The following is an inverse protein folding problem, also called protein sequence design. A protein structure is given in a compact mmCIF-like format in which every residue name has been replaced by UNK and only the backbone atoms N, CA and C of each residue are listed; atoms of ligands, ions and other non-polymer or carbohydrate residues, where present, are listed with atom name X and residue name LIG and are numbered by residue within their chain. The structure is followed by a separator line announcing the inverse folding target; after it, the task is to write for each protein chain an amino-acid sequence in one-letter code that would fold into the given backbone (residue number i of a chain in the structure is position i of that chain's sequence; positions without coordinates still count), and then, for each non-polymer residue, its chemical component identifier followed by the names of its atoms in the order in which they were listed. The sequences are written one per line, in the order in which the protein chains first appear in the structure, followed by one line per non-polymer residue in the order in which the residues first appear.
data_IF_919922858326
#
_entry.id   IF_919922858326
#
_cell.length_a   1.000
_cell.length_b   1.000
_cell.length_c   1.000
_cell.angle_alpha   90.00
_cell.angle_beta   90.00
_cell.angle_gamma   90.00
#
_symmetry.space_group_name_H-M   'P 1'
#
loop_
_entity.id
_entity.type
_entity.pdbx_description
1 polymer ?
#
# COMPACT_ATOMS: atom_id res chain seq x y z
N UNK A 1 -28.97 -28.26 -3.48
CA UNK A 1 -27.53 -28.13 -3.88
C UNK A 1 -26.58 -28.18 -3.21
N UNK A 2 -25.64 -28.16 -2.06
CA UNK A 2 -24.85 -27.37 -1.61
C UNK A 2 -23.92 -26.38 -2.67
N UNK A 3 -24.14 -25.18 -2.44
CA UNK A 3 -23.03 -24.12 -2.97
C UNK A 3 -22.02 -23.78 -2.63
N UNK A 4 -21.05 -25.25 -3.19
CA UNK A 4 -19.56 -25.11 -3.08
C UNK A 4 -18.82 -23.50 -2.92
N UNK A 5 -18.69 -22.89 -2.11
CA UNK A 5 -17.92 -21.64 -2.27
C UNK A 5 -17.07 -21.48 -3.39
N UNK A 6 -17.07 -21.11 -4.51
CA UNK A 6 -16.33 -20.91 -5.64
C UNK A 6 -15.32 -19.65 -5.23
N UNK A 7 -14.39 -19.32 -5.50
CA UNK A 7 -13.41 -18.70 -5.52
C UNK A 7 -13.69 -17.27 -5.84
N UNK A 8 -14.80 -16.94 -5.41
CA UNK A 8 -15.45 -15.65 -5.70
C UNK A 8 -14.73 -14.54 -5.62
N UNK A 9 -14.16 -14.54 -3.52
CA UNK A 9 -13.22 -13.31 -2.91
C UNK A 9 -12.35 -12.77 -3.94
N UNK A 10 -11.56 -14.54 -4.24
CA UNK A 10 -9.95 -14.02 -4.83
C UNK A 10 -10.35 -13.63 -6.47
N UNK A 11 -11.16 -14.26 -7.29
CA UNK A 11 -11.50 -13.84 -8.25
C UNK A 11 -11.69 -12.00 -8.67
N UNK A 12 -12.09 -11.34 -7.32
CA UNK A 12 -12.39 -10.11 -7.01
C UNK A 12 -10.83 -9.49 -7.19
N UNK A 13 -9.58 -9.66 -6.98
CA UNK A 13 -8.48 -9.90 -7.56
C UNK A 13 -7.96 -9.24 -8.95
N UNK A 14 -7.98 -7.78 -8.81
CA UNK A 14 -7.87 -7.34 -10.13
C UNK A 14 -6.31 -6.36 -10.27
N UNK A 15 -5.74 -6.06 -9.29
CA UNK A 15 -4.71 -5.07 -9.03
C UNK A 15 -3.46 -5.61 -8.60
N UNK A 16 -2.31 -5.80 -9.02
CA UNK A 16 -1.15 -6.01 -8.87
C UNK A 16 -0.07 -5.00 -8.52
N UNK A 17 0.30 -4.97 -7.23
CA UNK A 17 1.60 -3.74 -7.60
C UNK A 17 2.68 -3.99 -6.37
N UNK A 18 3.95 -3.52 -6.59
CA UNK A 18 5.19 -3.67 -6.07
C UNK A 18 5.47 -2.99 -4.74
N UNK A 19 5.89 -2.50 -3.67
CA UNK A 19 6.34 -1.58 -2.97
C UNK A 19 7.17 -2.36 -1.76
N UNK A 20 7.98 -1.30 -0.87
CA UNK A 20 8.54 -1.91 0.12
C UNK A 20 7.93 -1.54 1.68
N UNK A 21 7.74 -2.31 2.72
CA UNK A 21 7.44 -1.89 3.64
C UNK A 21 8.37 -1.82 4.94
N UNK A 22 8.65 -0.60 5.77
CA UNK A 22 9.17 -0.33 6.85
C UNK A 22 8.89 -1.24 8.37
N UNK A 23 9.19 -1.97 9.14
CA UNK A 23 8.27 -1.73 10.30
C UNK A 23 8.48 -0.57 10.94
N UNK A 24 7.68 -0.61 11.68
CA UNK A 24 6.82 0.74 12.19
C UNK A 24 7.65 1.45 13.16
N UNK A 25 7.71 0.22 14.50
CA UNK A 25 8.78 0.12 15.47
C UNK A 25 10.38 -0.08 15.52
N UNK A 26 10.50 -1.18 13.81
CA UNK A 26 11.99 -0.45 13.85
C UNK A 26 12.26 -0.45 12.21
N UNK A 27 12.37 0.67 11.90
CA UNK A 27 12.25 1.53 10.42
C UNK A 27 13.80 1.09 9.70
N UNK A 28 14.51 0.54 10.20
CA UNK A 28 15.78 -0.17 9.41
C UNK A 28 15.27 -1.27 8.99
N UNK A 29 14.71 -2.41 9.36
CA UNK A 29 13.97 -2.81 8.73
C UNK A 29 12.82 -2.96 7.76
N UNK A 30 13.60 -3.54 5.79
CA UNK A 30 13.07 -3.53 5.12
C UNK A 30 12.24 -4.42 4.53
N UNK A 31 11.06 -4.74 3.81
CA UNK A 31 10.43 -5.98 3.52
C UNK A 31 9.80 -5.50 2.30
N UNK A 32 10.29 -6.30 0.97
CA UNK A 32 9.76 -6.05 -0.05
C UNK A 32 8.43 -6.86 -0.02
N UNK A 33 7.27 -6.20 -0.67
CA UNK A 33 5.88 -6.78 -0.87
C UNK A 33 5.06 -6.86 -2.41
N UNK A 34 5.05 -7.92 -3.07
CA UNK A 34 4.27 -8.21 -3.99
C UNK A 34 2.80 -7.88 -3.45
N UNK A 35 1.82 -7.03 -3.79
CA UNK A 35 0.62 -7.06 -3.38
C UNK A 35 -0.73 -7.03 -4.58
N UNK A 36 -1.65 -7.99 -3.90
CA UNK A 36 -2.78 -8.34 -5.25
C UNK A 36 -3.77 -8.06 -4.64
N UNK A 37 -4.30 -7.09 -5.08
CA UNK A 37 -5.55 -6.40 -4.48
C UNK A 37 -6.95 -6.33 -5.41
N UNK A 38 -7.85 -6.13 -4.60
CA UNK A 38 -8.99 -6.41 -4.66
C UNK A 38 -10.07 -4.97 -4.08
N UNK A 39 -10.62 -4.35 -5.48
CA UNK A 39 -11.24 -2.93 -4.97
C UNK A 39 -12.77 -2.92 -5.19
N UNK A 40 -12.80 -2.90 -3.28
CA UNK A 40 -14.17 -3.53 -3.25
C UNK A 40 -15.36 -2.22 -3.15
N UNK A 41 -16.38 -2.70 -3.59
CA UNK A 41 -17.95 -1.47 -3.97
C UNK A 41 -17.69 -0.10 -2.62
N UNK A 42 -18.11 0.95 -2.93
CA UNK A 42 -17.91 2.11 -2.38
C UNK A 42 -18.86 2.35 -1.37
N UNK A 43 -19.90 1.35 -1.68
CA UNK A 43 -21.38 1.20 -1.20
C UNK A 43 -21.17 0.89 0.53
N UNK A 44 -20.29 0.00 0.28
CA UNK A 44 -20.22 -1.35 1.57
C UNK A 44 -18.86 -0.78 2.03
N UNK A 45 -18.17 -0.43 1.67
CA UNK A 45 -16.65 0.23 2.64
C UNK A 45 -16.30 1.06 2.42
N UNK A 46 -16.98 2.47 2.31
CA UNK A 46 -16.33 3.83 2.15
C UNK A 46 -17.66 4.24 3.48
N UNK A 47 -17.25 5.02 4.83
CA UNK A 47 -17.87 5.77 5.93
C UNK A 47 -18.46 6.52 5.16
N UNK A 48 -19.27 6.92 3.56
CA UNK A 48 -20.05 7.70 3.20
C UNK A 48 -19.66 8.95 3.08
N UNK A 49 -18.35 9.36 3.07
CA UNK A 49 -17.77 10.71 2.86
C UNK A 49 -17.57 11.59 1.88
N UNK A 50 -18.24 10.62 0.92
CA UNK A 50 -18.21 11.19 -0.56
C UNK A 50 -18.74 9.94 -1.55
N UNK A 51 -19.30 9.94 -2.40
CA UNK A 51 -19.33 8.76 -3.41
C UNK A 51 -17.90 8.59 -4.38
N UNK A 52 -17.37 7.60 -4.05
CA UNK A 52 -15.80 7.88 -4.11
C UNK A 52 -16.26 6.63 -5.44
N UNK A 53 -15.23 6.72 -6.95
CA UNK A 53 -15.31 5.82 -7.65
C UNK A 53 -15.16 4.43 -7.13
N UNK A 54 -14.61 3.84 -6.18
CA UNK A 54 -14.27 3.09 -5.64
C UNK A 54 -14.11 2.90 -4.44
N UNK A 55 -14.30 1.85 -3.51
CA UNK A 55 -14.35 1.69 -2.27
C UNK A 55 -12.83 1.09 -1.35
N UNK A 56 -12.83 0.66 -0.54
CA UNK A 56 -11.81 -0.04 -0.26
C UNK A 56 -11.00 -1.09 -0.72
N UNK A 57 -9.97 -0.78 -0.69
CA UNK A 57 -9.07 -2.19 -1.56
C UNK A 57 -8.49 -2.75 -0.08
N UNK A 58 -8.41 -3.83 -0.88
CA UNK A 58 -8.15 -5.29 0.46
C UNK A 58 -6.76 -5.48 -0.22
N UNK A 59 -5.13 -6.17 0.14
CA UNK A 59 -4.59 -6.86 -0.46
C UNK A 59 -3.75 -7.91 0.13
N UNK A 60 -3.89 -9.18 -0.62
CA UNK A 60 -3.09 -10.14 -0.09
C UNK A 60 -1.56 -9.67 -0.15
N UNK A 61 -0.31 -9.62 0.61
CA UNK A 61 0.73 -9.14 0.53
C UNK A 61 1.77 -10.28 0.61
N UNK A 62 2.44 -10.77 -0.40
CA UNK A 62 3.75 -11.62 -0.42
C UNK A 62 5.25 -11.48 -0.61
N UNK A 63 5.95 -12.13 -0.45
CA UNK A 63 7.68 -11.66 -0.02
C UNK A 63 7.61 -11.48 -1.57
N UNK A 64 7.16 -11.77 -2.57
CA UNK A 64 7.97 -11.50 -4.04
C UNK A 64 6.73 -12.34 -4.99
N UNK A 65 7.02 -12.20 -6.82
CA UNK A 65 6.02 -12.76 -7.20
C UNK A 65 6.56 -13.70 -7.72
N UNK A 66 7.32 -15.23 -6.94
CA UNK A 66 6.86 -16.41 -7.70
C UNK A 66 5.56 -16.79 -7.25
N UNK A 67 5.34 -17.96 -7.52
CA UNK A 67 4.37 -18.82 -7.44
C UNK A 67 4.06 -19.83 -5.73
N UNK A 68 5.49 -19.95 -4.96
CA UNK A 68 5.67 -20.39 -4.12
C UNK A 68 5.52 -19.20 -3.17
N UNK A 69 5.68 -18.13 -3.62
CA UNK A 69 5.92 -16.64 -2.36
C UNK A 69 5.43 -16.93 -1.05
N UNK A 70 5.67 -16.52 -0.36
CA UNK A 70 5.25 -16.83 1.04
C UNK A 70 3.86 -15.55 0.98
N UNK A 71 2.54 -15.89 1.97
CA UNK A 71 1.57 -14.76 2.00
C UNK A 71 2.45 -14.05 3.31
N UNK A 72 2.86 -13.02 3.56
CA UNK A 72 3.72 -12.40 4.36
C UNK A 72 2.61 -11.17 5.01
N UNK A 73 1.61 -11.24 4.55
CA UNK A 73 0.61 -9.65 5.27
C UNK A 73 -0.88 -9.79 4.26
N UNK A 74 -1.56 -8.62 5.26
CA UNK A 74 -2.64 -7.77 4.18
C UNK A 74 -2.16 -6.42 4.74
N UNK A 75 -3.03 -5.45 3.42
CA UNK A 75 -3.01 -4.38 3.54
C UNK A 75 -4.63 -3.81 3.42
N UNK A 76 -4.81 -2.82 4.06
CA UNK A 76 -5.99 -1.98 3.85
C UNK A 76 -5.74 -0.92 3.07
N UNK A 77 -6.37 -0.57 2.18
CA UNK A 77 -6.22 1.10 1.50
C UNK A 77 -7.35 1.47 1.64
N UNK A 78 -7.39 2.78 2.12
CA UNK A 78 -8.97 3.78 2.38
C UNK A 78 -8.33 5.16 1.61
N UNK A 79 -9.51 5.93 1.40
CA UNK A 79 -9.27 7.41 0.54
C UNK A 79 -9.14 8.22 1.63
N UNK A 80 -8.59 9.06 1.21
CA UNK A 80 -8.47 10.12 2.40
C UNK A 80 -9.81 10.72 2.96
N UNK A 81 -10.44 10.56 2.56
CA UNK A 81 -11.35 11.24 3.24
C UNK A 81 -12.32 9.99 4.47
N UNK A 82 -11.91 9.03 4.39
CA UNK A 82 -12.32 8.08 5.35
C UNK A 82 -11.33 8.18 6.29
N UNK A 83 -9.78 7.83 5.86
CA UNK A 83 -9.14 8.45 6.87
C UNK A 83 -8.91 9.51 7.88
N UNK A 84 -9.25 10.99 7.38
CA UNK A 84 -9.70 11.96 7.86
C UNK A 84 -10.42 11.94 9.12
N UNK A 85 -11.52 11.28 8.39
CA UNK A 85 -12.84 10.92 9.55
C UNK A 85 -12.39 10.37 10.72
N UNK A 86 -11.62 9.07 10.41
CA UNK A 86 -11.31 8.70 11.63
C UNK A 86 -10.95 8.71 12.91
N UNK A 87 -11.13 8.47 13.97
CA UNK A 87 -10.60 8.95 15.35
C UNK A 87 -8.94 8.57 15.42
N UNK A 88 -8.13 9.54 16.31
CA UNK A 88 -6.96 9.92 16.62
C UNK A 88 -6.26 8.66 16.56
N UNK A 89 -6.91 8.07 17.74
CA UNK A 89 -6.17 6.52 17.95
C UNK A 89 -6.03 5.11 16.84
N UNK A 90 -6.79 5.68 16.24
CA UNK A 90 -6.92 4.95 14.60
C UNK A 90 -6.17 5.23 13.76
N UNK A 91 -5.85 6.89 13.24
CA UNK A 91 -4.92 7.17 12.29
C UNK A 91 -3.12 6.69 12.74
N UNK A 92 -3.12 6.12 13.59
CA UNK A 92 -1.41 6.13 13.93
C UNK A 92 -1.31 4.35 13.88
N UNK A 93 -2.31 3.78 12.92
CA UNK A 93 -1.95 2.25 11.97
C UNK A 93 -2.09 2.78 10.84
N UNK A 94 -2.22 3.72 10.29
CA UNK A 94 -2.37 4.49 8.80
C UNK A 94 -1.17 4.91 8.09
N UNK A 95 -0.69 4.95 7.05
CA UNK A 95 0.31 5.69 6.35
C UNK A 95 0.16 6.16 5.32
N UNK A 96 0.75 7.18 4.50
CA UNK A 96 0.14 7.66 3.38
C UNK A 96 0.76 7.30 2.48
N UNK A 97 0.55 6.89 1.17
CA UNK A 97 1.45 6.51 -0.28
C UNK A 97 1.69 7.52 -0.88
N UNK A 98 1.87 8.62 -0.78
CA UNK A 98 2.42 9.90 -1.24
C UNK A 98 3.99 9.73 -1.31
N UNK A 99 4.20 9.13 -1.15
CA UNK A 99 5.98 9.04 -1.01
C UNK A 99 6.25 8.05 -1.64
N UNK A 100 5.65 6.77 -1.80
CA UNK A 100 6.19 5.91 -2.60
C UNK A 100 5.86 6.12 -3.87
N UNK A 101 4.58 6.67 -4.05
CA UNK A 101 4.18 7.05 -5.62
C UNK A 101 5.05 8.23 -6.22
N UNK A 102 5.74 9.20 -5.41
CA UNK A 102 7.02 10.27 -5.92
C UNK A 102 7.98 9.88 -6.05
N UNK A 103 8.69 8.77 -5.09
CA UNK A 103 9.41 8.11 -5.43
C UNK A 103 10.26 7.05 -6.26
N UNK A 104 8.97 6.47 -7.14
CA UNK A 104 8.88 5.01 -7.58
C UNK A 104 9.15 4.00 -6.95
N UNK A 105 9.19 3.93 -5.66
CA UNK A 105 9.33 2.83 -4.95
C UNK A 105 7.98 2.12 -5.06
N UNK A 106 6.50 2.37 -4.88
CA UNK A 106 5.70 1.80 -5.70
C UNK A 106 5.29 1.74 -6.97
N UNK A 107 5.29 0.49 -7.70
CA UNK A 107 5.14 0.72 -9.34
C UNK A 107 3.93 -0.21 -9.22
N UNK A 108 3.01 -0.26 -10.34
CA UNK A 108 1.79 -1.62 -10.59
C UNK A 108 2.43 -2.08 -11.39
N UNK A 109 2.42 -3.63 -11.31
CA UNK A 109 2.45 -4.73 -12.12
C UNK A 109 1.48 -5.00 -12.90
N UNK A 110 0.06 -4.76 -12.22
CA UNK A 110 -1.16 -5.56 -13.25
C UNK A 110 -2.17 -4.73 -12.78
N UNK A 111 -3.31 -4.14 -13.49
CA UNK A 111 -4.16 -3.11 -13.26
C UNK A 111 -5.23 -3.59 -14.20
N UNK A 112 -6.00 -4.42 -13.70
CA UNK A 112 -7.37 -4.75 -14.33
C UNK A 112 -8.63 -4.13 -15.33
N UNK A 113 -8.70 -4.02 -16.47
CA UNK A 113 -9.95 -3.01 -16.58
C UNK A 113 -9.38 -1.67 -17.46
N UNK A 114 -7.86 -2.06 -17.50
CA UNK A 114 -7.05 -1.38 -19.06
C UNK A 114 -7.43 -2.06 -20.04
N UNK A 115 -8.88 -1.73 -20.34
CA UNK A 115 -9.48 -2.50 -22.10
C UNK A 115 -8.79 -4.19 -22.28
N UNK A 116 -9.95 -4.72 -21.96
CA UNK A 116 -10.23 -5.82 -22.55
C UNK A 116 -9.73 -6.97 -21.92
N UNK A 117 -10.06 -8.21 -22.81
CA UNK A 117 -9.65 -9.33 -22.71
C UNK A 117 -8.34 -9.95 -22.96
N UNK A 118 -7.96 -8.83 -23.03
CA UNK A 118 -6.36 -9.15 -23.26
C UNK A 118 -5.18 -8.74 -22.08
N UNK A 119 -6.24 -8.52 -20.55
CA UNK A 119 -5.14 -8.57 -19.39
C UNK A 119 -4.41 -9.67 -18.92
N UNK A 120 -5.24 -10.83 -18.70
CA UNK A 120 -4.20 -12.17 -19.16
C UNK A 120 -3.06 -12.54 -19.62
N UNK A 121 -3.15 -11.49 -20.29
CA UNK A 121 -2.18 -12.02 -21.97
C UNK A 121 -0.89 -10.22 -21.55
N UNK A 122 -1.57 -9.60 -20.98
CA UNK A 122 -1.10 -8.06 -21.45
C UNK A 122 0.18 -8.01 -20.07
N UNK A 123 -0.01 -8.48 -19.03
CA UNK A 123 0.97 -8.92 -18.43
C UNK A 123 2.47 -9.84 -18.78
N UNK A 124 2.28 -10.62 -19.63
CA UNK A 124 3.28 -11.19 -20.19
C UNK A 124 3.98 -10.63 -21.60
N UNK A 125 3.44 -9.14 -21.96
CA UNK A 125 3.40 -8.72 -23.29
C UNK A 125 4.16 -7.33 -23.41
N UNK A 126 3.81 -6.77 -22.09
CA UNK A 126 4.04 -5.31 -22.16
C UNK A 126 5.79 -5.04 -21.52
N UNK A 127 6.63 -6.11 -21.56
CA UNK A 127 7.78 -5.43 -20.77
C UNK A 127 8.23 -4.30 -21.77
N UNK A 128 7.88 -3.26 -22.14
CA UNK A 128 7.81 -1.76 -22.71
C UNK A 128 9.59 -1.65 -22.15
N UNK A 129 10.37 -1.15 -23.77
CA UNK A 129 11.97 -1.00 -23.13
C UNK A 129 12.01 -0.02 -22.11
N UNK A 130 11.13 1.21 -21.38
CA UNK A 130 11.28 1.67 -19.98
C UNK A 130 10.75 0.67 -19.03
N UNK A 131 10.84 -0.40 -19.06
CA UNK A 131 10.47 -1.20 -17.69
C UNK A 131 9.10 -1.17 -16.89
N UNK A 132 8.80 -2.35 -16.29
CA UNK A 132 7.15 -2.06 -15.81
C UNK A 132 6.48 -1.65 -17.05
N UNK A 133 5.31 -1.18 -16.27
CA UNK A 133 4.23 -1.17 -16.25
C UNK A 133 4.31 0.48 -17.64
N UNK A 134 3.63 1.08 -18.36
CA UNK A 134 4.14 2.07 -19.13
C UNK A 134 3.20 3.01 -18.30
N UNK A 135 3.93 4.05 -18.58
CA UNK A 135 3.31 5.24 -16.93
C UNK A 135 2.20 6.01 -17.76
N UNK A 136 1.63 6.22 -19.30
CA UNK A 136 0.38 6.34 -19.52
C UNK A 136 -0.96 5.13 -18.86
N UNK A 137 -0.44 3.86 -18.43
CA UNK A 137 -1.38 3.07 -18.54
C UNK A 137 -1.28 3.30 -16.79
N UNK A 138 -0.08 3.14 -16.32
CA UNK A 138 0.25 3.23 -14.96
C UNK A 138 -0.57 4.80 -13.81
N UNK A 139 -0.29 5.75 -14.43
CA UNK A 139 -0.75 7.70 -14.16
C UNK A 139 -2.01 6.97 -13.25
N UNK A 140 -2.98 7.28 -14.02
CA UNK A 140 -4.47 6.88 -13.82
C UNK A 140 -4.61 6.03 -12.19
N UNK A 141 -3.90 5.39 -12.78
CA UNK A 141 -4.06 4.32 -11.39
C UNK A 141 -2.99 4.95 -10.04
N UNK A 142 -2.07 5.90 -10.24
CA UNK A 142 -1.14 5.66 -9.16
C UNK A 142 -1.77 7.31 -8.98
N UNK A 143 -2.52 8.03 -9.54
CA UNK A 143 -2.92 9.20 -9.12
C UNK A 143 -4.57 8.85 -8.10
N UNK A 144 -4.82 7.87 -8.22
CA UNK A 144 -5.79 6.92 -7.08
C UNK A 144 -4.87 6.70 -5.96
N UNK A 145 -3.86 5.79 -6.40
CA UNK A 145 -3.13 5.54 -4.97
C UNK A 145 -2.39 6.52 -4.17
N UNK A 146 -1.94 7.57 -4.19
CA UNK A 146 -1.73 9.07 -4.05
C UNK A 146 -2.68 9.66 -3.10
N UNK A 147 -3.99 9.37 -3.42
CA UNK A 147 -5.08 9.68 -2.35
C UNK A 147 -5.48 8.70 -1.11
N UNK A 148 -4.54 7.14 -1.14
CA UNK A 148 -5.24 6.46 -0.53
C UNK A 148 -4.29 6.85 1.02
N UNK A 149 -4.95 5.86 1.68
CA UNK A 149 -4.21 5.58 2.76
C UNK A 149 -3.89 4.42 3.87
N UNK A 150 -2.71 3.57 4.16
CA UNK A 150 -2.67 2.10 3.50
C UNK A 150 -2.28 1.54 5.34
N UNK A 151 -2.99 0.29 5.79
CA UNK A 151 -3.13 -0.22 7.03
C UNK A 151 -2.58 -1.93 6.71
N UNK A 152 -1.28 -1.87 7.66
CA UNK A 152 -0.41 -3.31 6.95
C UNK A 152 -0.05 -3.81 8.00
N UNK A 153 -0.44 -5.32 7.83
CA UNK A 153 0.06 -6.11 9.30
C UNK A 153 0.93 -7.13 8.25
N UNK A 154 1.89 -7.28 8.61
CA UNK A 154 2.60 -8.36 8.57
C UNK A 154 2.78 -9.59 9.57
N UNK A 155 2.82 -11.21 9.50
CA UNK A 155 3.35 -12.38 9.97
C UNK A 155 4.18 -12.91 10.34
N UNK A 156 5.26 -12.33 9.55
CA UNK A 156 6.90 -12.77 9.70
C UNK A 156 7.68 -12.02 9.32
N UNK A 157 9.18 -11.84 10.46
CA UNK A 157 9.94 -10.71 10.91
C UNK A 157 10.46 -10.58 9.35
N UNK A 158 11.02 -12.02 9.50
CA UNK A 158 11.98 -11.95 8.25
C UNK A 158 11.55 -13.40 7.00
N UNK A 159 10.33 -12.76 5.85
CA UNK A 159 10.04 -14.39 5.48
C UNK A 159 11.45 -15.21 4.40
N UNK A 160 12.26 -14.58 4.55
CA UNK A 160 13.63 -15.48 3.72
C UNK A 160 14.12 -16.15 4.35
N UNK A 161 14.22 -15.96 5.87
CA UNK A 161 14.65 -16.96 6.76
C UNK A 161 13.53 -17.87 7.71
N UNK A 162 12.45 -17.64 7.59
CA UNK A 162 11.61 -18.07 8.78
C UNK A 162 10.88 -19.69 7.60
N UNK A 163 10.79 -20.26 8.06
CA UNK A 163 10.05 -21.72 7.43
C UNK A 163 8.03 -21.80 8.05
N UNK A 164 8.10 -20.73 8.48
CA UNK A 164 6.74 -20.51 9.05
C UNK A 164 6.61 -19.01 9.76
N UNK A 165 5.24 -18.44 9.90
CA UNK A 165 5.79 -17.18 10.50
C UNK A 165 5.29 -17.65 12.18
N UNK A 166 6.32 -17.00 12.82
CA UNK A 166 6.26 -17.07 14.52
C UNK A 166 5.65 -15.22 14.82
N UNK A 167 5.28 -15.37 16.20
CA UNK A 167 5.28 -14.36 17.15
C UNK A 167 3.69 -14.12 16.77
N UNK A 168 3.32 -12.62 16.92
CA UNK A 168 2.26 -11.38 16.94
C UNK A 168 2.30 -11.06 15.38
N UNK A 169 1.17 -10.61 14.85
CA UNK A 169 1.45 -9.97 13.66
C UNK A 169 2.02 -8.37 13.82
N UNK A 170 3.11 -8.40 13.07
CA UNK A 170 3.81 -6.66 13.33
C UNK A 170 2.99 -5.22 12.03
N UNK A 171 2.88 -4.45 13.03
CA UNK A 171 2.47 -3.12 11.77
C UNK A 171 3.41 -2.40 11.17
N UNK A 172 2.89 -2.24 10.08
CA UNK A 172 4.47 -2.05 8.92
C UNK A 172 4.01 -1.04 8.28
N UNK A 173 4.99 0.30 7.55
CA UNK A 173 4.56 1.26 7.35
C UNK A 173 5.40 1.63 6.10
N UNK A 174 4.96 2.60 4.74
CA UNK A 174 5.81 3.01 4.33
C UNK A 174 7.00 4.07 4.61
N UNK A 175 7.84 3.46 3.23
CA UNK A 175 9.22 4.61 3.54
C UNK A 175 8.63 5.89 3.31
N UNK A 176 9.10 7.47 4.25
CA UNK A 176 9.25 8.55 4.22
C UNK A 176 10.19 9.25 3.72
N UNK A 177 10.08 10.45 2.99
CA UNK A 177 10.93 11.13 2.57
C UNK A 177 12.14 11.70 3.74
N UNK A 178 12.33 11.46 4.61
CA UNK A 178 13.22 11.84 5.45
C UNK A 178 13.54 10.39 6.12
N UNK A 179 13.42 9.23 5.82
CA UNK A 179 13.69 8.02 6.22
C UNK A 179 15.10 7.61 5.95
N UNK A 180 15.51 7.62 7.07
CA UNK A 180 17.00 6.94 7.09
C UNK A 180 17.46 6.19 6.07
N UNK A 181 16.58 5.04 5.49
CA UNK A 181 16.87 3.79 5.02
C UNK A 181 17.33 4.40 3.50
N UNK A 182 16.36 5.92 3.28
CA UNK A 182 16.50 6.08 1.91
C UNK A 182 18.29 7.11 1.83
N UNK A 183 18.75 7.32 2.80
CA UNK A 183 20.29 7.98 2.63
C UNK A 183 21.25 7.46 2.65
N UNK A 184 20.54 6.59 4.26
CA UNK A 184 22.29 5.08 4.76
C UNK A 184 22.52 4.33 3.90
N UNK A 185 24.07 4.48 3.26
CA UNK A 185 24.64 3.73 2.50
C UNK A 185 24.29 2.14 2.99
N UNK A 186 24.67 1.87 4.05
CA UNK A 186 24.03 0.33 4.76
C UNK A 186 22.57 0.45 4.58
N UNK A 187 21.70 0.43 4.55
CA UNK A 187 20.67 0.45 4.33
C UNK A 187 20.19 -0.96 2.97
N UNK A 188 19.25 -2.16 4.09
CA UNK A 188 19.23 -2.89 3.32
C UNK A 188 18.03 -2.58 2.07
N UNK A 189 17.73 -1.67 2.11
CA UNK A 189 16.34 -1.25 1.60
C UNK A 189 17.26 -0.46 -0.52
N UNK A 190 18.39 -0.37 -0.29
CA UNK A 190 19.23 0.01 -1.90
C UNK A 190 19.03 -1.47 -2.59
N UNK A 191 20.12 -2.78 -1.70
CA UNK A 191 20.00 -3.88 -2.31
C UNK A 191 18.58 -4.24 -3.00
N UNK A 192 17.55 -4.64 -2.10
CA UNK A 192 16.42 -4.86 -2.23
C UNK A 192 15.81 -4.10 -3.74
N UNK A 193 15.96 -3.02 -3.40
CA UNK A 193 15.33 -2.01 -4.88
C UNK A 193 16.68 -2.30 -6.23
N UNK A 194 17.42 -2.79 -6.04
CA UNK A 194 18.03 -3.15 -7.14
C UNK A 194 17.99 -4.64 -7.32
N UNK A 195 17.43 -5.66 -6.38
CA UNK A 195 16.87 -6.87 -7.05
C UNK A 195 15.65 -6.68 -8.07
N UNK A 196 14.97 -6.28 -7.24
CA UNK A 196 12.94 -5.39 -7.86
C UNK A 196 13.33 -5.07 -9.07
N UNK A 197 13.81 -4.38 -9.58
CA UNK A 197 14.45 -3.01 -10.78
C UNK A 197 15.09 -4.49 -11.67
N UNK A 198 15.99 -5.07 -10.98
CA UNK A 198 16.67 -5.70 -12.28
C UNK A 198 15.32 -6.81 -12.76
N UNK A 199 14.59 -7.88 -11.65
CA UNK A 199 13.66 -9.13 -11.68
C UNK A 199 12.59 -8.79 -12.61
N UNK A 200 12.19 -7.43 -12.15
CA UNK A 200 10.79 -6.98 -12.90
C UNK A 200 11.12 -5.80 -13.64
N UNK A 201 12.38 -5.90 -14.36
CA UNK A 201 12.87 -4.39 -15.59
C UNK A 201 12.36 -3.65 -15.06
N UNK A 202 12.45 -2.90 -13.44
CA UNK A 202 12.47 -1.49 -13.41
C UNK A 202 13.16 -0.59 -13.83
N UNK A 203 12.73 0.55 -13.83
CA UNK A 203 13.77 2.10 -13.67
C UNK A 203 13.55 2.82 -12.26
N UNK A 204 13.34 2.54 -11.76
CA UNK A 204 12.92 3.76 -10.34
C UNK A 204 13.27 4.77 -11.07
N UNK A 205 14.18 5.39 -11.16
CA UNK A 205 14.63 6.95 -11.06
C UNK A 205 14.07 7.43 -12.02
N UNK A 206 13.85 6.71 -13.02
CA UNK A 206 13.51 7.31 -14.15
C UNK A 206 11.62 7.48 -14.25
N UNK A 207 11.03 6.33 -13.26
CA UNK A 207 9.65 6.75 -12.95
C UNK A 207 9.72 7.84 -11.93
N UNK A 208 10.03 7.79 -11.28
CA UNK A 208 10.21 9.15 -10.00
C UNK A 208 10.37 10.59 -10.90
N UNK A 209 11.74 10.43 -12.21
CA UNK A 209 11.71 11.80 -13.14
C UNK A 209 10.08 11.64 -13.80
N UNK A 210 9.80 10.92 -14.32
CA UNK A 210 8.73 11.26 -15.15
C UNK A 210 7.48 11.48 -14.25
N UNK A 211 7.26 10.92 -12.96
CA UNK A 211 5.73 11.70 -11.91
C UNK A 211 6.38 12.69 -11.68
N UNK A 212 8.14 13.11 -11.63
CA UNK A 212 7.85 14.62 -11.41
C UNK A 212 7.27 15.50 -12.13
N UNK A 213 7.25 15.51 -13.63
CA UNK A 213 6.49 15.95 -14.63
C UNK A 213 4.51 16.73 -14.32
N UNK A 214 4.13 15.39 -13.48
CA UNK A 214 3.24 15.62 -13.62
C UNK A 214 2.73 16.06 -12.12
N UNK A 215 2.85 15.35 -11.31
CA UNK A 215 2.79 15.50 -9.57
C UNK A 215 2.38 16.64 -9.58
N UNK A 216 3.20 18.08 -9.56
CA UNK A 216 3.05 19.29 -9.19
C UNK A 216 1.37 19.66 -9.62
N UNK A 217 1.05 19.56 -11.05
CA UNK A 217 0.34 20.05 -11.04
C UNK A 217 -1.41 19.02 -10.65
N UNK A 218 -0.83 17.80 -10.79
CA UNK A 218 -2.13 17.12 -9.83
C UNK A 218 -2.29 17.51 -8.15
N UNK A 219 -1.33 17.61 -7.38
CA UNK A 219 -1.88 18.20 -6.01
C UNK A 219 -2.54 19.26 -6.23
N UNK A 220 -1.79 20.15 -7.12
CA UNK A 220 -2.71 21.99 -7.26
C UNK A 220 -4.23 21.66 -7.62
N UNK A 221 -4.33 20.44 -8.32
CA UNK A 221 -5.77 20.60 -8.59
C UNK A 221 -6.69 19.62 -7.46
N UNK A 222 -5.76 18.50 -6.64
CA UNK A 222 -6.60 18.12 -5.25
C UNK A 222 -6.58 19.22 -4.13
N UNK A 223 -5.40 20.24 -4.15
CA UNK A 223 -5.98 21.32 -3.46
C UNK A 223 -6.91 22.11 -3.49
N UNK A 224 -7.29 22.45 -4.83
CA UNK A 224 -8.13 23.30 -5.09
C UNK A 224 -9.49 22.96 -4.81
N UNK A 225 -9.51 21.59 -5.25
CA UNK A 225 -10.87 20.95 -4.69
C UNK A 225 -10.94 20.41 -3.29
N UNK A 226 -10.47 20.70 -2.52
CA UNK A 226 -10.32 20.88 -1.04
C UNK A 226 -10.62 21.86 -0.88
N UNK A 227 -10.30 22.91 -1.06
CA UNK A 227 -10.71 24.06 -0.70
C UNK A 227 -12.29 24.40 -1.26
N UNK A 228 -12.66 23.88 -1.91
CA UNK A 228 -14.09 24.21 -2.52
C UNK A 228 -15.25 23.54 -1.81
N UNK A 229 -14.79 22.12 -0.75
CA UNK A 229 -15.26 21.34 -0.04
C UNK A 229 -15.34 21.79 1.61
N UNK A 230 -13.83 22.85 1.84
CA UNK A 230 -14.29 23.02 3.69
C UNK A 230 -14.57 24.45 2.96
N UNK A 231 -15.91 24.99 4.27
CA UNK A 231 -16.04 26.59 4.95
C UNK A 231 -15.20 26.40 5.72
N UNK A 232 -14.04 27.00 5.83
CA UNK A 232 -13.03 27.54 6.55
C UNK A 232 -11.97 26.41 7.65
N UNK A 233 -10.21 26.97 7.27
CA UNK A 233 -9.70 26.03 8.46
C UNK A 233 -8.07 25.34 7.17
N UNK A 234 -7.46 25.76 6.64
CA UNK A 234 -6.55 25.14 6.00
C UNK A 234 -5.85 24.37 6.66
N UNK A 235 -5.84 22.84 6.42
CA UNK A 235 -4.72 22.32 6.48
C UNK A 235 -3.91 21.51 5.43
N UNK A 236 -2.72 21.23 5.48
CA UNK A 236 -2.02 20.31 4.72
C UNK A 236 -2.60 18.78 5.06
N UNK A 237 -1.67 17.81 3.81
CA UNK A 237 -2.41 16.51 4.08
C UNK A 237 -2.61 16.01 5.23
N UNK A 238 -3.53 15.06 5.40
CA UNK A 238 -3.52 14.62 6.36
C UNK A 238 -2.88 13.87 7.56
N UNK A 239 -2.51 13.89 8.47
CA UNK A 239 -1.46 13.67 9.25
C UNK A 239 -1.57 12.15 10.07
N UNK A 240 -0.76 11.11 9.58
CA UNK A 240 -1.22 9.93 9.98
C UNK A 240 -0.03 9.12 10.81
N UNK A 241 0.54 7.83 11.03
CA UNK A 241 1.22 7.14 11.15
C UNK A 241 2.63 7.62 10.81
N UNK A 242 2.92 7.96 9.20
CA UNK A 242 3.95 9.04 9.17
C UNK A 242 4.36 10.00 9.62
N UNK A 243 3.66 10.34 10.65
CA UNK A 243 3.99 11.24 11.45
C UNK A 243 4.88 11.29 12.43
N UNK A 244 5.66 10.29 12.49
CA UNK A 244 6.87 9.33 13.66
C UNK A 244 7.99 10.74 13.00
N UNK A 245 7.74 11.09 11.61
CA UNK A 245 9.42 12.43 11.60
C UNK A 245 9.11 13.46 12.44
N UNK A 246 8.10 13.78 12.87
CA UNK A 246 7.82 15.03 13.73
C UNK A 246 7.49 14.51 15.26
N UNK A 247 7.13 13.64 15.72
CA UNK A 247 6.57 13.38 16.65
C UNK A 247 7.49 12.15 17.58
N UNK A 248 8.71 11.99 16.75
CA UNK A 248 9.73 10.50 17.11
C UNK A 248 8.59 9.28 17.79
N UNK A 249 7.16 9.43 17.44
CA UNK A 249 6.16 8.15 17.86
C UNK A 249 5.89 7.32 16.88
N UNK A 250 5.87 5.84 17.36
CA UNK A 250 5.08 4.95 16.85
C UNK A 250 4.07 3.99 17.33
N UNK A 251 2.77 3.28 17.14
CA UNK A 251 2.39 2.31 17.58
C UNK A 251 3.41 1.01 17.60
N UNK A 252 3.98 0.26 18.82
CA UNK A 252 4.47 -0.80 18.73
C UNK A 252 2.85 -1.82 19.51
N UNK A 253 2.52 -2.65 18.55
CA UNK A 253 1.93 -4.21 19.10
C UNK A 253 2.45 -4.89 20.02
N UNK A 254 2.23 -4.78 20.97
CA UNK A 254 2.70 -5.84 21.97
C UNK A 254 1.50 -7.09 22.58
N UNK A 255 2.45 -7.88 22.66
CA UNK A 255 1.54 -9.49 23.25
C UNK A 255 1.18 -9.16 24.44
N UNK A 256 -0.34 -9.33 25.27
CA UNK A 256 -0.51 -9.71 26.58
C UNK A 256 -1.33 -10.77 26.85
N UNK A 257 -0.64 -11.41 27.86
CA UNK A 257 -1.56 -12.61 28.03
C UNK A 257 -3.27 -12.38 28.76
N UNK A 258 -3.68 -12.68 28.91
CA UNK A 258 -5.34 -11.83 29.52
C UNK A 258 -5.92 -13.31 30.17
N UNK A 259 -6.46 -13.24 31.52
CA UNK A 259 -7.43 -14.67 31.92
C UNK A 259 -8.65 -14.41 31.38
N UNK A 260 -9.12 -15.15 30.82
CA UNK A 260 -10.52 -15.53 30.06
C UNK A 260 -11.67 -16.05 30.96
N UNK A 261 -12.45 -15.32 31.44
CA UNK A 261 -13.79 -16.54 32.41
C UNK A 261 -14.61 -16.58 31.62
N UNK A 262 -14.96 -18.03 31.72
CA UNK A 262 -15.68 -18.61 30.59
C UNK A 262 -17.34 -18.41 31.72
N UNK A 263 -18.06 -17.56 30.75
CA UNK A 263 -19.13 -17.42 31.75
C UNK A 263 -20.06 -18.66 31.15
N UNK A 264 -20.85 -19.40 31.84
CA UNK A 264 -21.68 -20.13 31.19
C UNK A 264 -23.00 -19.22 30.46
N UNK A 265 -22.76 -19.62 29.33
CA UNK A 265 -24.18 -18.91 28.84
C UNK A 265 -25.28 -19.83 28.81
N UNK A 266 -26.69 -19.03 29.80
CA UNK A 266 -27.48 -19.63 30.02
C UNK A 266 -28.57 -19.12 29.03
#
# INVERSE_FOLDING_TARGET
MAHQPAFAPIANINEALHAFHVTAHDRNKVTPAAHYCACLPAKETSMGHATPAHGMRQCLLYSDTSSDAKLIGVEFLIEEADFVSLPAEEKRFWHSHCHEVESGLLCALAVGGVSGAAAGVASALSVHASGGMLDSIERPYLEQIYKMYGKIFHFYDDPSKEAIPLGPPTLMMSTTRAHPSLVSPTSPLHKLLDARDAELDINTPRKAAERAQWLPEFCARLDTEKKKGQQDGGRGIAEGADMWEKTGRVPKLVEKEVEVKMEEVA
#
